data_IF_851025109595
#
_entry.id   IF_851025109595
#
_cell.length_a   1.000
_cell.length_b   1.000
_cell.length_c   1.000
_cell.angle_alpha   90.00
_cell.angle_beta   90.00
_cell.angle_gamma   90.00
#
_symmetry.space_group_name_H-M   'P 1'
#
loop_
_entity.id
_entity.type
_entity.pdbx_description
1 polymer ?
#
# COMPACT_ATOMS: atom_id res chain seq x y z
N UNK A 1 -3.42 -47.15 30.87
CA UNK A 1 -1.97 -46.48 30.01
C UNK A 1 -2.47 -44.99 28.79
N UNK A 2 -2.48 -43.94 28.98
CA UNK A 2 -2.85 -42.89 28.40
C UNK A 2 -2.53 -42.73 26.94
N UNK A 3 -3.16 -43.53 26.17
CA UNK A 3 -3.43 -43.11 24.78
C UNK A 3 -4.16 -41.95 23.96
N UNK A 4 -5.05 -41.12 24.72
CA UNK A 4 -5.47 -40.71 24.79
C UNK A 4 -4.99 -39.17 24.25
N UNK A 5 -3.71 -39.12 23.80
CA UNK A 5 -2.99 -37.76 24.46
C UNK A 5 -2.23 -37.24 22.84
N UNK A 6 -1.71 -38.13 22.08
CA UNK A 6 -1.47 -37.37 20.66
C UNK A 6 -2.07 -36.91 19.32
N UNK A 7 -3.58 -37.53 19.32
CA UNK A 7 -4.12 -36.79 18.27
C UNK A 7 -4.78 -35.60 18.55
N UNK A 8 -4.81 -35.67 20.06
CA UNK A 8 -5.59 -34.22 20.69
C UNK A 8 -4.42 -32.85 20.60
N UNK A 9 -3.36 -33.18 20.81
CA UNK A 9 -2.44 -32.52 21.15
C UNK A 9 -2.19 -31.70 19.42
N UNK A 10 -2.18 -32.98 18.66
CA UNK A 10 -1.99 -32.43 16.69
C UNK A 10 -3.15 -31.55 16.72
N UNK A 11 -4.01 -31.65 16.68
CA UNK A 11 -5.51 -30.87 16.43
C UNK A 11 -5.23 -29.30 17.40
N UNK A 12 -5.55 -29.78 18.51
CA UNK A 12 -4.70 -28.26 19.46
C UNK A 12 -3.81 -27.56 18.66
N UNK A 13 -2.80 -28.03 17.77
CA UNK A 13 -1.76 -27.20 17.32
C UNK A 13 -2.39 -26.57 15.68
N UNK A 14 -3.10 -27.43 15.12
CA UNK A 14 -3.62 -27.01 13.92
C UNK A 14 -4.24 -26.37 13.94
N UNK A 15 -5.50 -26.12 14.68
CA UNK A 15 -6.90 -24.93 15.40
C UNK A 15 -5.66 -23.91 15.51
N UNK A 16 -4.99 -24.11 16.74
CA UNK A 16 -4.08 -22.83 16.97
C UNK A 16 -2.94 -22.34 15.45
N UNK A 17 -2.52 -22.73 14.71
CA UNK A 17 -2.07 -22.57 13.85
C UNK A 17 -2.92 -21.61 12.65
N UNK A 18 -4.47 -22.34 12.18
CA UNK A 18 -5.35 -21.33 11.68
C UNK A 18 -6.00 -20.67 12.44
N UNK A 19 -5.87 -20.57 13.78
CA UNK A 19 -6.47 -19.26 14.65
C UNK A 19 -5.53 -17.96 14.10
N UNK A 20 -4.51 -18.64 14.87
CA UNK A 20 -3.11 -17.51 14.12
C UNK A 20 -3.21 -17.14 12.71
N UNK A 21 -3.33 -18.14 11.71
CA UNK A 21 -3.29 -17.32 10.28
C UNK A 21 -4.54 -16.79 10.32
N UNK A 22 -6.03 -16.92 10.49
CA UNK A 22 -7.14 -16.14 10.38
C UNK A 22 -6.93 -14.98 11.42
N UNK A 23 -6.07 -14.75 12.22
CA UNK A 23 -5.83 -13.30 13.02
C UNK A 23 -4.47 -12.87 12.17
N UNK A 24 -3.71 -13.31 11.82
CA UNK A 24 -2.98 -12.70 10.71
C UNK A 24 -3.79 -11.91 9.84
N UNK A 25 -4.61 -12.83 8.79
CA UNK A 25 -5.57 -12.41 7.97
C UNK A 25 -6.29 -11.07 8.43
N UNK A 26 -6.43 -10.90 9.61
CA UNK A 26 -7.84 -9.70 10.08
C UNK A 26 -6.28 -8.79 10.71
N UNK A 27 -5.67 -8.54 11.00
CA UNK A 27 -4.65 -7.71 11.01
C UNK A 27 -4.79 -6.53 10.43
N UNK A 28 -4.83 -5.07 10.86
CA UNK A 28 -5.31 -4.04 10.06
C UNK A 28 -3.87 -3.17 9.29
N UNK A 29 -2.90 -4.66 9.40
CA UNK A 29 -1.75 -4.28 8.39
C UNK A 29 -2.25 -4.76 6.87
N UNK A 30 -2.92 -5.00 6.61
CA UNK A 30 -3.59 -5.81 5.50
C UNK A 30 -4.85 -5.64 5.01
N UNK A 31 -5.26 -4.57 5.63
CA UNK A 31 -5.96 -3.22 5.19
C UNK A 31 -5.97 -2.52 3.79
N UNK A 32 -6.52 -2.32 2.77
CA UNK A 32 -5.96 -1.66 1.77
C UNK A 32 -5.46 -0.03 2.28
N UNK A 33 -6.45 0.56 3.09
CA UNK A 33 -5.63 1.78 3.78
C UNK A 33 -4.56 2.26 4.46
N UNK A 34 -4.26 0.48 4.98
CA UNK A 34 -3.18 0.80 5.93
C UNK A 34 -2.04 1.42 5.43
N UNK A 35 -1.67 1.50 4.26
CA UNK A 35 -0.52 1.71 3.01
C UNK A 35 -0.49 3.50 2.97
N UNK A 36 -1.70 3.95 2.54
CA UNK A 36 -2.32 5.13 2.35
C UNK A 36 -2.62 6.11 3.23
N UNK A 37 -2.81 5.83 4.08
CA UNK A 37 -3.05 6.12 5.73
C UNK A 37 -2.30 6.03 6.97
N UNK A 38 -0.96 5.34 6.46
CA UNK A 38 -0.20 5.24 7.91
C UNK A 38 0.54 5.99 8.03
N UNK A 39 0.28 6.83 9.26
CA UNK A 39 1.41 6.82 10.28
C UNK A 39 2.98 5.93 10.20
N UNK A 40 2.65 5.18 9.76
CA UNK A 40 4.16 4.50 9.78
C UNK A 40 4.77 4.53 8.69
N UNK A 41 4.44 5.25 6.87
CA UNK A 41 5.20 5.72 6.19
C UNK A 41 6.23 7.05 6.78
N UNK A 42 4.87 7.90 8.36
CA UNK A 42 5.68 9.16 8.34
C UNK A 42 6.41 9.35 9.26
N UNK A 43 5.43 8.98 10.49
CA UNK A 43 6.15 8.93 11.88
C UNK A 43 7.73 8.50 11.99
N UNK A 44 8.55 9.21 12.38
CA UNK A 44 10.17 9.01 12.66
C UNK A 44 10.15 7.77 13.57
N UNK A 45 9.68 7.36 14.66
CA UNK A 45 9.69 6.30 15.47
C UNK A 45 9.65 4.94 14.62
N UNK A 46 8.50 4.80 13.27
CA UNK A 46 7.94 3.56 13.05
C UNK A 46 8.27 3.99 11.35
N UNK A 47 8.98 4.97 10.69
CA UNK A 47 8.89 5.07 9.01
C UNK A 47 9.68 4.01 8.52
N UNK A 48 8.48 3.03 7.82
CA UNK A 48 8.81 1.94 7.64
C UNK A 48 9.45 1.92 6.06
N UNK A 49 9.56 3.18 5.39
CA UNK A 49 10.26 3.39 4.29
C UNK A 49 11.67 3.58 4.72
N UNK A 50 11.37 4.48 5.59
CA UNK A 50 13.42 5.32 5.98
C UNK A 50 13.91 3.67 6.44
N UNK A 51 13.68 2.98 7.76
CA UNK A 51 14.18 1.69 8.18
C UNK A 51 13.82 0.89 7.12
N UNK A 52 13.14 0.50 6.09
CA UNK A 52 13.35 -0.42 5.01
C UNK A 52 14.57 -0.12 4.12
N UNK A 53 14.52 1.26 3.56
CA UNK A 53 15.54 1.35 2.85
C UNK A 53 16.76 2.03 3.20
N UNK A 54 17.14 1.48 4.62
CA UNK A 54 18.11 1.94 5.69
C UNK A 54 18.77 0.04 5.65
N UNK A 55 17.65 -0.54 5.60
CA UNK A 55 17.97 -2.07 5.79
C UNK A 55 18.24 -2.75 4.68
N UNK A 56 17.58 -2.66 3.65
CA UNK A 56 17.34 -3.35 2.60
C UNK A 56 17.30 -2.40 1.48
N UNK A 57 18.15 -1.55 1.10
CA UNK A 57 18.54 -0.91 -0.10
C UNK A 57 18.10 -1.20 -1.49
N UNK A 58 18.14 -1.96 -2.06
CA UNK A 58 17.98 -2.65 -3.03
C UNK A 58 16.87 -4.02 -3.20
N UNK A 59 16.05 -3.89 -1.85
CA UNK A 59 14.61 -4.83 -1.71
C UNK A 59 13.09 -3.91 -2.52
N UNK A 60 12.41 -4.93 -3.55
CA UNK A 60 11.28 -4.57 -3.75
C UNK A 60 10.02 -3.26 -3.00
N UNK A 61 10.05 -4.08 -1.59
CA UNK A 61 9.27 -3.42 -1.08
C UNK A 61 10.21 -2.36 -0.70
N UNK A 62 11.48 -2.09 -0.07
CA UNK A 62 12.45 -0.92 0.23
C UNK A 62 11.95 0.39 -0.91
N UNK A 63 11.91 -0.14 -2.19
CA UNK A 63 11.64 0.99 -3.05
C UNK A 63 10.08 1.47 -3.13
N UNK A 64 9.44 0.36 -2.69
CA UNK A 64 8.07 1.00 -3.08
C UNK A 64 7.25 1.34 -1.94
N UNK A 65 7.79 1.74 -0.20
CA UNK A 65 7.35 2.33 0.91
C UNK A 65 8.27 3.64 0.25
N UNK A 66 9.03 3.51 -0.55
CA UNK A 66 9.79 4.86 -0.87
C UNK A 66 8.88 5.97 -1.97
N UNK A 67 8.14 5.12 -2.55
CA UNK A 67 7.72 5.40 -3.50
C UNK A 67 5.72 6.26 -2.86
N UNK A 68 5.24 5.45 -1.98
CA UNK A 68 4.23 5.76 -1.25
C UNK A 68 4.89 7.05 -0.02
N UNK A 69 5.63 6.57 0.41
CA UNK A 69 6.22 8.13 1.19
C UNK A 69 6.50 9.40 0.29
N UNK A 70 6.78 8.91 -1.01
CA UNK A 70 6.95 10.12 -2.04
C UNK A 70 5.32 10.47 -2.33
N UNK A 71 4.77 10.01 -2.55
CA UNK A 71 3.49 10.07 -3.27
C UNK A 71 3.26 11.08 -1.82
N UNK A 72 3.17 10.53 -0.90
CA UNK A 72 2.46 11.60 0.42
C UNK A 72 2.89 13.09 0.46
N UNK A 73 4.44 12.99 0.50
CA UNK A 73 5.14 14.56 0.58
C UNK A 73 4.88 15.24 -0.69
N UNK A 74 4.25 14.75 -1.89
CA UNK A 74 3.63 15.78 -3.08
C UNK A 74 2.17 16.39 -3.16
N UNK A 75 1.20 15.63 -1.75
CA UNK A 75 0.38 16.15 -1.77
C UNK A 75 0.04 17.42 -0.85
N UNK A 76 0.22 18.43 -1.06
CA UNK A 76 0.00 19.70 -0.57
C UNK A 76 0.29 20.45 0.72
N UNK A 77 -0.18 21.52 1.16
CA UNK A 77 0.56 22.90 1.91
C UNK A 77 0.86 22.76 3.28
N UNK A 78 0.30 21.39 3.90
CA UNK A 78 0.72 21.34 5.24
C UNK A 78 1.60 19.64 4.94
N UNK A 79 2.47 19.80 4.49
CA UNK A 79 3.26 18.41 4.45
C UNK A 79 3.51 18.19 5.61
N UNK A 80 3.19 16.90 6.24
CA UNK A 80 3.97 16.34 7.48
C UNK A 80 5.14 16.50 7.64
N UNK A 81 5.79 17.06 8.92
CA UNK A 81 6.80 17.79 9.49
C UNK A 81 8.34 16.77 9.11
N UNK A 82 7.85 15.48 8.75
CA UNK A 82 8.66 14.63 8.73
C UNK A 82 9.06 14.71 6.93
N UNK A 83 8.42 15.57 6.06
CA UNK A 83 8.25 15.48 4.61
C UNK A 83 9.06 16.58 4.73
N UNK A 84 9.40 17.50 5.91
CA UNK A 84 10.06 18.72 5.58
C UNK A 84 12.18 18.34 5.42
N UNK A 85 12.48 17.29 5.81
CA UNK A 85 13.66 16.82 5.55
C UNK A 85 14.15 16.00 4.78
N UNK A 86 12.78 15.91 4.10
CA UNK A 86 12.73 14.87 2.53
C UNK A 86 13.31 16.36 0.95
N UNK A 87 13.99 16.18 0.72
CA UNK A 87 14.49 16.77 -0.69
C UNK A 87 13.01 16.83 -1.49
N UNK A 88 12.63 17.94 -2.24
CA UNK A 88 11.13 18.16 -3.29
C UNK A 88 11.29 16.69 -3.38
N UNK A 89 10.16 15.82 -3.83
CA UNK A 89 10.04 15.34 -5.14
C UNK A 89 9.81 15.49 -6.56
N UNK A 90 10.83 14.59 -7.11
CA UNK A 90 11.49 14.91 -8.06
C UNK A 90 9.91 14.21 -9.31
N UNK A 91 9.81 15.71 -10.16
CA UNK A 91 9.47 14.68 -11.14
C UNK A 91 9.39 13.22 -11.77
N UNK A 92 8.29 12.53 -12.02
CA UNK A 92 9.11 10.63 -12.04
C UNK A 92 9.38 10.22 -10.94
N UNK A 93 10.03 10.75 -9.79
CA UNK A 93 10.99 10.39 -8.40
C UNK A 93 9.30 8.93 -8.57
N UNK A 94 8.25 8.94 -8.20
CA UNK A 94 7.46 7.93 -7.47
C UNK A 94 7.21 6.89 -8.69
N UNK A 95 7.11 7.25 -10.01
CA UNK A 95 7.24 5.93 -10.90
C UNK A 95 8.36 5.24 -10.99
N UNK A 96 9.38 6.07 -11.12
CA UNK A 96 10.73 5.37 -11.07
C UNK A 96 10.63 4.24 -10.25
N UNK A 97 10.81 4.71 -8.67
CA UNK A 97 10.65 3.89 -8.16
C UNK A 97 9.59 2.62 -7.49
N UNK A 98 8.48 2.86 -8.18
CA UNK A 98 7.46 1.82 -8.19
C UNK A 98 8.31 0.88 -9.63
N UNK A 99 8.52 1.24 -10.54
CA UNK A 99 9.32 0.62 -11.84
C UNK A 99 10.40 -0.18 -10.96
N UNK A 100 11.11 0.17 -10.73
CA UNK A 100 12.44 -0.46 -9.54
C UNK A 100 12.05 -1.50 -9.04
N UNK A 101 11.04 -1.07 -7.59
CA UNK A 101 9.88 -2.10 -7.05
C UNK A 101 9.27 -3.29 -7.65
N UNK A 102 8.85 -3.02 -8.99
CA UNK A 102 7.91 -4.16 -9.77
C UNK A 102 9.16 -4.85 -10.63
N UNK A 103 10.71 -4.40 -11.00
CA UNK A 103 12.00 -5.28 -11.38
C UNK A 103 12.34 -5.94 -10.65
N UNK A 104 12.77 -5.54 -9.43
CA UNK A 104 12.96 -6.64 -8.15
C UNK A 104 11.98 -7.88 -7.38
N UNK A 105 10.94 -7.56 -8.24
CA UNK A 105 10.01 -8.69 -7.53
C UNK A 105 8.86 -8.47 -6.88
N UNK A 106 8.33 -7.50 -6.66
CA UNK A 106 7.28 -6.88 -6.27
C UNK A 106 5.88 -7.18 -7.37
N UNK A 107 6.08 -7.92 -8.18
CA UNK A 107 4.81 -8.53 -8.89
C UNK A 107 4.12 -9.17 -8.36
N UNK A 108 4.24 -9.80 -7.12
CA UNK A 108 3.44 -10.46 -6.24
C UNK A 108 2.76 -9.85 -5.23
N UNK A 109 2.72 -8.66 -5.39
CA UNK A 109 1.65 -7.67 -4.59
C UNK A 109 0.59 -6.92 -5.77
N UNK A 110 -0.29 -7.13 -5.57
CA UNK A 110 -1.58 -6.73 -6.03
C UNK A 110 -1.65 -4.80 -6.23
N UNK A 111 -1.51 -4.36 -5.01
CA UNK A 111 -0.99 -2.97 -4.77
C UNK A 111 0.14 -1.98 -5.76
N UNK A 112 0.70 -2.56 -5.77
CA UNK A 112 1.85 -2.26 -6.11
C UNK A 112 1.50 -2.37 -7.64
N UNK A 113 1.10 -3.40 -8.39
CA UNK A 113 0.71 -3.27 -9.59
C UNK A 113 -0.21 -2.27 -10.09
N UNK A 114 -1.55 -2.70 -9.25
CA UNK A 114 -2.38 -1.57 -9.29
C UNK A 114 -1.83 0.09 -9.19
N UNK A 115 -1.45 0.55 -8.42
CA UNK A 115 -0.84 2.15 -7.92
C UNK A 115 0.00 2.14 -9.45
N UNK A 116 0.80 1.33 -9.93
CA UNK A 116 1.46 1.71 -11.00
C UNK A 116 0.75 2.26 -12.21
N UNK A 117 -0.28 1.35 -12.09
CA UNK A 117 -1.28 1.95 -13.23
C UNK A 117 -1.70 3.01 -12.99
N UNK A 118 -2.52 3.38 -11.60
CA UNK A 118 -2.63 4.93 -11.30
C UNK A 118 -1.80 5.74 -11.79
N UNK A 119 -0.22 5.74 -11.57
CA UNK A 119 0.80 6.60 -11.79
C UNK A 119 0.63 6.77 -12.71
N UNK A 120 0.27 6.01 -14.06
CA UNK A 120 1.10 6.48 -14.85
C UNK A 120 -0.26 6.84 -15.64
N UNK A 121 -1.53 6.92 -14.89
CA UNK A 121 -2.78 7.70 -15.69
C UNK A 121 -2.48 8.86 -15.03
N UNK A 122 -1.78 9.50 -13.72
CA UNK A 122 -1.62 10.79 -12.79
C UNK A 122 -0.43 11.51 -14.04
N UNK A 123 0.71 10.73 -14.45
CA UNK A 123 1.38 11.52 -15.27
C UNK A 123 1.18 11.39 -16.35
N UNK A 124 -0.27 11.08 -17.36
CA UNK A 124 -0.42 10.91 -18.36
C UNK A 124 0.58 10.54 -19.47
N UNK A 125 1.09 9.27 -18.87
CA UNK A 125 1.78 8.50 -19.62
C UNK A 125 0.96 8.07 -21.19
N UNK A 126 1.53 7.26 -21.98
CA UNK A 126 1.07 7.01 -23.35
C UNK A 126 -0.14 5.83 -23.12
N UNK A 127 -1.35 6.20 -23.69
CA UNK A 127 -2.41 5.04 -23.46
C UNK A 127 -1.87 3.49 -23.81
N UNK A 128 -0.56 3.16 -24.79
CA UNK A 128 -0.21 1.93 -24.73
C UNK A 128 0.48 1.25 -23.46
N UNK A 129 1.30 2.44 -23.04
CA UNK A 129 2.01 2.17 -21.16
C UNK A 129 0.74 1.61 -20.47
N UNK A 130 -0.19 2.78 -20.69
CA UNK A 130 -1.41 2.46 -19.57
C UNK A 130 -2.24 1.22 -19.81
N UNK A 131 -2.38 1.30 -20.91
CA UNK A 131 -3.06 -0.29 -21.35
C UNK A 131 -2.44 -1.74 -20.68
N UNK A 132 -1.01 -1.75 -21.29
CA UNK A 132 -0.06 -2.85 -20.70
C UNK A 132 -0.02 -2.99 -19.37
N UNK A 133 0.05 -1.71 -18.62
CA UNK A 133 -0.11 -1.58 -17.02
C UNK A 133 -1.32 -2.00 -16.26
N UNK A 134 -2.61 -1.93 -17.19
CA UNK A 134 -3.73 -2.67 -16.60
C UNK A 134 -3.60 -3.88 -16.59
N UNK A 135 -3.40 -4.04 -18.17
CA UNK A 135 -3.43 -5.84 -18.51
C UNK A 135 -2.63 -7.00 -18.02
N UNK A 136 -1.10 -6.16 -17.56
CA UNK A 136 -0.78 -6.93 -16.55
C UNK A 136 -1.14 -7.33 -15.45
N UNK A 137 -1.60 -5.94 -14.57
CA UNK A 137 -2.11 -6.62 -13.31
C UNK A 137 -3.64 -7.18 -13.15
N UNK A 138 -4.42 -7.29 -14.20
CA UNK A 138 -5.66 -7.79 -14.78
C UNK A 138 -5.25 -9.40 -14.72
N UNK A 139 -4.14 -9.73 -15.28
CA UNK A 139 -3.18 -11.12 -15.56
C UNK A 139 -2.95 -11.88 -14.03
N UNK A 140 -2.27 -10.78 -13.25
CA UNK A 140 -1.58 -11.18 -12.67
C UNK A 140 -2.63 -11.43 -11.05
N UNK A 141 -3.69 -10.52 -11.11
CA UNK A 141 -5.14 -10.69 -9.94
C UNK A 141 -5.91 -10.85 -10.42
N UNK A 142 -6.83 -11.68 -10.98
CA UNK A 142 -8.09 -12.31 -12.14
C UNK A 142 -9.01 -11.81 -11.22
N UNK A 143 -9.05 -12.15 -9.76
CA UNK A 143 -9.95 -12.47 -9.18
C UNK A 143 -9.59 -10.95 -7.95
N UNK A 144 -9.30 -9.71 -8.34
CA UNK A 144 -9.56 -8.68 -7.87
C UNK A 144 -11.04 -7.68 -7.62
N UNK A 145 -10.82 -7.36 -6.25
CA UNK A 145 -11.66 -6.25 -6.12
C UNK A 145 -11.95 -5.33 -6.49
N UNK A 146 -10.77 -4.73 -6.66
CA UNK A 146 -10.91 -2.98 -7.35
C UNK A 146 -11.33 -2.80 -8.23
N UNK A 147 -11.49 -1.43 -8.36
CA UNK A 147 -12.28 -0.84 -9.22
C UNK A 147 -11.48 -0.89 -10.41
N UNK A 148 -11.69 -0.70 -11.39
CA UNK A 148 -10.40 -0.46 -13.06
C UNK A 148 -9.76 1.08 -12.77
N UNK A 149 -8.33 1.09 -12.76
CA UNK A 149 -7.47 2.11 -12.19
C UNK A 149 -8.10 3.57 -13.00
N UNK A 150 -8.74 3.63 -14.69
CA UNK A 150 -9.46 4.54 -14.99
C UNK A 150 -10.39 5.27 -14.26
N UNK A 151 -11.28 4.29 -13.96
CA UNK A 151 -12.45 4.96 -13.35
C UNK A 151 -12.48 5.06 -11.75
N UNK A 152 -11.22 4.71 -11.42
CA UNK A 152 -10.42 5.74 -9.83
C UNK A 152 -10.20 6.87 -10.01
N UNK A 153 -9.39 7.24 -11.06
CA UNK A 153 -8.38 8.23 -11.73
C UNK A 153 -9.75 9.11 -11.93
N UNK A 154 -10.70 8.82 -12.55
CA UNK A 154 -11.43 9.95 -12.97
C UNK A 154 -12.76 10.33 -12.05
N UNK A 155 -13.07 9.10 -10.90
CA UNK A 155 -13.53 9.24 -9.72
C UNK A 155 -12.45 10.67 -8.54
N UNK A 156 -11.33 10.28 -8.59
CA UNK A 156 -10.03 11.42 -7.75
C UNK A 156 -10.36 12.71 -8.42
N UNK A 157 -10.63 12.88 -10.05
CA UNK A 157 -10.34 14.05 -10.66
C UNK A 157 -11.91 14.97 -10.25
N UNK A 158 -12.57 14.30 -10.26
CA UNK A 158 -13.84 14.73 -10.29
C UNK A 158 -14.84 15.05 -8.96
N UNK A 159 -13.75 14.65 -8.18
CA UNK A 159 -14.11 15.02 -6.61
C UNK A 159 -14.87 13.81 -6.17
N UNK A 160 -15.80 13.01 -6.75
CA UNK A 160 -16.93 11.96 -6.37
C UNK A 160 -16.62 10.90 -5.37
N UNK A 161 -14.98 10.66 -4.71
CA UNK A 161 -14.65 10.20 -4.12
C UNK A 161 -15.09 11.35 -2.53
N UNK A 162 -16.35 11.05 -1.97
CA UNK A 162 -17.00 11.69 -0.80
C UNK A 162 -15.95 10.99 0.11
N UNK A 163 -15.52 11.86 0.78
CA UNK A 163 -14.72 11.66 1.74
C UNK A 163 -15.31 10.37 3.09
N UNK A 164 -15.06 8.75 3.13
CA UNK A 164 -15.69 8.54 3.70
C UNK A 164 -16.35 8.69 5.17
N UNK A 165 -17.74 8.42 5.65
CA UNK A 165 -18.44 8.91 6.70
C UNK A 165 -17.17 8.59 7.85
N UNK A 166 -16.22 8.10 8.28
CA UNK A 166 -15.52 7.93 9.00
C UNK A 166 -14.10 8.60 9.29
N UNK A 167 -14.04 10.00 7.94
CA UNK A 167 -13.42 10.86 8.23
C UNK A 167 -13.76 12.00 8.62
N UNK A 168 -15.44 11.73 9.03
CA UNK A 168 -15.93 12.69 9.71
C UNK A 168 -15.45 13.00 11.00
N UNK A 169 -15.70 11.67 11.87
CA UNK A 169 -15.61 11.89 13.32
C UNK A 169 -13.87 12.13 13.69
N UNK A 170 -13.21 12.28 13.41
CA UNK A 170 -12.52 12.94 13.98
C UNK A 170 -12.30 14.54 14.11
N UNK A 171 -12.52 15.08 13.04
CA UNK A 171 -12.86 16.70 13.08
C UNK A 171 -13.49 17.14 13.79
N UNK A 172 -14.88 16.43 14.59
CA UNK A 172 -15.41 16.62 15.75
C UNK A 172 -14.99 17.01 17.42
N UNK A 173 -13.94 16.01 17.47
CA UNK A 173 -13.20 15.95 18.66
C UNK A 173 -11.48 16.70 19.07
N UNK A 174 -11.56 17.62 17.83
CA UNK A 174 -10.64 18.61 17.96
C UNK A 174 -11.23 20.09 18.12
N UNK A 175 -12.91 20.17 17.83
CA UNK A 175 -13.11 21.53 18.45
C UNK A 175 -14.29 21.77 19.41
N UNK A 176 -13.69 20.47 20.95
CA UNK A 176 -13.74 21.12 22.15
C UNK A 176 -12.53 20.79 22.88
#
# INVERSE_FOLDING_TARGET
MRWFRAHKVLLAIYIGGLTLAVLELYLPQFQHDYLTNSKSLLQPEINLADVSSRLYPDRAYSFYYRALQAALCVRGTASPPECRNRAPVKSHEIRELVERSLATGNRSIEMAMYNYAIILLQEQASHEEIDAAIHNWRTNYPNSNEVDPREMHRQMTQGTIAARPEDRFHAEKVAR
#
